data_IF_987409776098
#
_entry.id   IF_987409776098
#
_cell.length_a   1.000
_cell.length_b   1.000
_cell.length_c   1.000
_cell.angle_alpha   90.00
_cell.angle_beta   90.00
_cell.angle_gamma   90.00
#
_symmetry.space_group_name_H-M   'P 1'
#
loop_
_entity.id
_entity.type
_entity.pdbx_description
1 polymer ?
#
# COMPACT_ATOMS: atom_id res chain seq x y z
N UNK A 1 7.47 -17.35 37.83
CA UNK A 1 7.42 -16.45 36.33
C UNK A 1 5.42 -15.42 36.65
N UNK A 2 5.29 -14.63 36.44
CA UNK A 2 3.94 -14.01 36.66
C UNK A 2 2.86 -14.25 35.63
N UNK A 3 1.82 -14.38 35.60
CA UNK A 3 0.69 -14.39 35.19
C UNK A 3 0.59 -13.12 33.87
N UNK A 4 0.15 -12.03 35.03
CA UNK A 4 0.57 -10.71 34.44
C UNK A 4 1.42 -10.08 33.21
N UNK A 5 3.23 -11.17 33.40
CA UNK A 5 3.13 -10.96 32.47
C UNK A 5 3.48 -11.64 31.13
N UNK A 6 2.97 -13.10 31.05
CA UNK A 6 2.16 -13.50 30.07
C UNK A 6 0.91 -12.97 29.65
N UNK A 7 0.20 -12.03 29.98
CA UNK A 7 -0.50 -11.41 29.57
C UNK A 7 -0.27 -10.26 29.00
N UNK A 8 0.72 -9.64 29.59
CA UNK A 8 1.19 -8.15 28.47
C UNK A 8 2.27 -8.80 27.20
N UNK A 9 2.66 -10.05 27.60
CA UNK A 9 3.53 -10.44 25.91
C UNK A 9 2.29 -10.69 25.22
N UNK A 10 1.44 -11.43 25.75
CA UNK A 10 0.32 -12.05 24.90
C UNK A 10 -0.34 -10.78 24.32
N UNK A 11 -0.53 -9.92 24.87
CA UNK A 11 -1.01 -8.81 24.27
C UNK A 11 -0.46 -7.68 23.75
N UNK A 12 1.25 -7.33 23.65
CA UNK A 12 2.34 -6.95 22.71
C UNK A 12 2.15 -7.61 22.01
N UNK A 13 2.26 -9.04 21.62
CA UNK A 13 2.33 -9.92 20.50
C UNK A 13 1.14 -9.55 19.40
N UNK A 14 0.08 -9.27 20.26
CA UNK A 14 -1.36 -8.79 19.27
C UNK A 14 -1.04 -7.59 18.50
N UNK A 15 -0.67 -6.74 19.59
CA UNK A 15 0.08 -5.09 19.21
C UNK A 15 0.86 -5.18 17.87
N UNK A 16 1.74 -5.97 18.02
CA UNK A 16 2.56 -6.29 16.86
C UNK A 16 2.25 -7.07 15.96
N UNK A 17 1.43 -7.80 16.00
CA UNK A 17 0.82 -8.66 14.41
C UNK A 17 -0.12 -7.89 13.98
N UNK A 18 -0.65 -6.80 14.84
CA UNK A 18 -1.91 -5.16 14.66
C UNK A 18 -1.00 -4.42 13.72
N UNK A 19 0.21 -4.02 14.07
CA UNK A 19 1.07 -3.48 13.86
C UNK A 19 1.84 -3.95 12.27
N UNK A 20 2.69 -4.99 12.19
CA UNK A 20 2.68 -5.88 11.11
C UNK A 20 1.99 -5.66 9.87
N UNK A 21 0.52 -6.21 10.34
CA UNK A 21 -0.46 -6.35 9.06
C UNK A 21 -0.94 -4.96 8.56
N UNK A 22 -0.58 -3.54 8.80
CA UNK A 22 -0.68 -2.45 8.17
C UNK A 22 0.16 -2.31 7.03
N UNK A 23 0.86 -2.97 6.69
CA UNK A 23 2.18 -3.68 5.64
C UNK A 23 3.47 -4.10 5.97
N UNK A 24 3.19 -5.06 5.92
CA UNK A 24 4.38 -6.20 6.46
C UNK A 24 5.78 -5.47 5.35
N UNK A 25 6.61 -5.87 5.99
CA UNK A 25 7.93 -5.83 5.07
C UNK A 25 7.74 -6.84 3.93
N UNK A 26 7.55 -8.39 4.17
CA UNK A 26 6.74 -8.96 3.28
C UNK A 26 5.82 -9.01 2.08
N UNK A 27 4.75 -7.99 2.57
CA UNK A 27 3.89 -7.69 1.49
C UNK A 27 4.42 -6.54 0.58
N UNK A 28 5.39 -5.65 1.19
CA UNK A 28 6.57 -4.73 0.27
C UNK A 28 7.81 -5.38 -0.52
N UNK A 29 7.73 -6.07 -0.08
CA UNK A 29 9.13 -7.00 -0.95
C UNK A 29 7.80 -7.85 -2.31
N UNK A 30 7.03 -8.19 -1.49
CA UNK A 30 5.66 -8.95 -2.71
C UNK A 30 5.47 -7.89 -4.08
N UNK A 31 5.53 -6.86 -3.37
CA UNK A 31 4.42 -5.57 -3.94
C UNK A 31 6.17 -4.92 -5.19
N UNK A 32 7.15 -5.16 -4.78
CA UNK A 32 8.32 -4.74 -5.42
C UNK A 32 8.92 -5.57 -6.41
N UNK A 33 8.85 -6.68 -5.98
CA UNK A 33 8.74 -8.01 -7.08
C UNK A 33 8.14 -8.03 -7.89
N UNK A 34 6.90 -7.68 -7.67
CA UNK A 34 5.55 -7.79 -9.17
C UNK A 34 5.63 -6.70 -9.88
N UNK A 35 5.70 -5.20 -9.43
CA UNK A 35 5.89 -4.02 -9.63
C UNK A 35 7.16 -3.78 -10.66
N UNK A 36 8.32 -4.18 -10.05
CA UNK A 36 9.88 -3.91 -10.79
C UNK A 36 10.57 -4.93 -11.42
N UNK A 37 9.48 -6.33 -11.90
CA UNK A 37 9.40 -7.56 -12.39
C UNK A 37 8.41 -6.82 -13.94
N UNK A 38 7.28 -6.78 -13.41
CA UNK A 38 6.47 -5.99 -14.95
C UNK A 38 6.86 -4.78 -15.08
N UNK A 39 7.72 -3.88 -14.58
CA UNK A 39 8.03 -2.24 -14.63
C UNK A 39 9.67 -2.69 -15.88
N UNK A 40 10.63 -3.64 -15.11
CA UNK A 40 11.53 -4.11 -16.42
C UNK A 40 11.11 -4.35 -17.81
N UNK A 41 10.31 -4.95 -17.65
CA UNK A 41 9.94 -6.30 -19.02
C UNK A 41 8.97 -5.21 -19.78
N UNK A 42 8.25 -4.16 -19.28
CA UNK A 42 7.41 -3.46 -20.53
C UNK A 42 7.83 -1.82 -19.99
N UNK A 43 8.28 -1.27 -19.46
CA UNK A 43 8.30 0.23 -19.30
C UNK A 43 7.30 0.97 -18.79
N UNK A 44 7.73 2.12 -18.46
CA UNK A 44 6.60 3.39 -17.76
C UNK A 44 5.21 3.32 -18.69
N UNK A 45 5.57 3.39 -19.96
CA UNK A 45 3.93 4.42 -20.23
C UNK A 45 3.13 2.68 -20.93
N UNK A 46 3.81 1.41 -20.50
CA UNK A 46 2.87 0.43 -20.50
C UNK A 46 2.36 0.40 -19.26
N UNK A 47 2.69 0.05 -18.29
CA UNK A 47 2.35 -0.03 -16.94
C UNK A 47 1.62 0.88 -16.44
N UNK A 48 1.81 2.52 -16.82
CA UNK A 48 0.52 3.29 -16.82
C UNK A 48 -0.85 3.12 -17.05
N UNK A 49 -0.65 2.37 -18.36
CA UNK A 49 -2.08 1.87 -19.07
C UNK A 49 -2.19 0.89 -18.09
N UNK A 50 -1.39 -0.28 -17.73
CA UNK A 50 -2.02 -1.42 -16.93
C UNK A 50 -2.36 -0.85 -15.53
N UNK A 51 -1.65 0.06 -14.63
CA UNK A 51 -1.84 0.49 -13.31
C UNK A 51 -3.40 1.22 -13.64
N UNK A 52 -3.45 1.71 -14.41
CA UNK A 52 -5.29 2.14 -14.67
C UNK A 52 -6.25 1.39 -14.64
N UNK A 53 -5.93 0.63 -15.87
CA UNK A 53 -6.94 -1.03 -15.71
C UNK A 53 -6.98 -1.61 -14.61
N UNK A 54 -6.03 -1.86 -14.09
CA UNK A 54 -5.80 -3.19 -12.93
C UNK A 54 -6.90 -2.24 -11.69
N UNK A 55 -6.98 -0.66 -11.55
CA UNK A 55 -7.65 -0.07 -10.65
C UNK A 55 -8.74 0.39 -10.92
N UNK A 56 -9.45 0.53 -11.69
CA UNK A 56 -10.53 0.38 -13.08
C UNK A 56 -11.34 -0.92 -12.75
N UNK A 57 -10.38 -1.90 -12.51
CA UNK A 57 -11.68 -3.42 -12.51
C UNK A 57 -11.69 -3.81 -10.89
N UNK A 58 -10.94 -3.39 -10.19
CA UNK A 58 -10.86 -3.68 -8.12
C UNK A 58 -12.06 -2.70 -8.16
N UNK A 59 -11.99 -1.46 -8.42
CA UNK A 59 -13.07 -0.43 -8.18
C UNK A 59 -14.75 -1.21 -8.52
N UNK A 60 -14.94 -1.88 -9.47
CA UNK A 60 -16.09 -2.58 -9.56
C UNK A 60 -16.26 -3.38 -9.31
N UNK A 61 -15.15 -4.47 -8.12
CA UNK A 61 -15.45 -5.67 -7.19
C UNK A 61 -15.82 -5.10 -5.73
N UNK A 62 -15.14 -3.81 -5.43
CA UNK A 62 -15.51 -3.29 -4.48
C UNK A 62 -16.86 -3.08 -3.72
N UNK A 63 -17.12 -3.42 -2.71
CA UNK A 63 -18.38 -2.39 -2.21
C UNK A 63 -18.38 -0.82 -1.83
N UNK A 64 -19.60 -0.07 -1.97
CA UNK A 64 -19.26 1.13 -2.23
C UNK A 64 -18.43 2.08 -1.30
N UNK A 65 -18.75 1.61 -0.42
CA UNK A 65 -18.11 2.36 1.29
C UNK A 65 -16.13 1.87 1.00
N UNK A 66 -16.16 0.89 0.72
CA UNK A 66 -14.29 0.40 0.44
C UNK A 66 -14.05 1.31 -0.39
N UNK A 67 -14.87 1.41 -2.08
CA UNK A 67 -14.17 2.19 -2.82
C UNK A 67 -13.92 3.47 -3.03
N UNK A 68 -15.08 4.09 -2.03
CA UNK A 68 -15.07 5.61 -1.84
C UNK A 68 -13.84 5.78 -0.69
N UNK A 69 -13.40 4.82 -0.17
CA UNK A 69 -12.66 5.12 1.14
C UNK A 69 -10.87 5.11 0.16
N UNK A 70 -11.24 3.89 -0.93
CA UNK A 70 -10.14 3.50 -1.85
C UNK A 70 -9.97 4.88 -2.35
N UNK A 71 -10.73 5.23 -3.69
CA UNK A 71 -10.65 6.87 -4.24
C UNK A 71 -10.09 7.77 -3.28
N UNK A 72 -10.32 7.72 -2.18
CA UNK A 72 -9.98 9.22 -1.16
C UNK A 72 -8.96 9.11 -1.07
N UNK A 73 -7.77 7.74 -0.78
CA UNK A 73 -6.96 7.58 0.06
C UNK A 73 -5.92 7.41 -1.31
N UNK A 74 -6.18 7.04 -2.54
CA UNK A 74 -5.28 7.33 -3.52
C UNK A 74 -5.33 8.37 -4.21
N UNK A 75 -6.44 9.23 -4.42
CA UNK A 75 -6.22 10.59 -4.47
C UNK A 75 -5.52 11.25 -3.99
N UNK A 76 -5.05 11.12 -2.13
CA UNK A 76 -4.27 11.52 -1.36
C UNK A 76 -2.78 11.34 -1.75
N UNK A 77 -2.81 10.37 -1.99
CA UNK A 77 -0.91 9.41 -2.28
C UNK A 77 -0.74 10.03 -3.49
N UNK A 78 -1.42 10.66 -5.05
CA UNK A 78 -0.93 11.27 -5.93
C UNK A 78 -0.84 12.49 -5.63
N UNK A 79 -1.56 12.96 -4.80
CA UNK A 79 -1.51 14.97 -4.36
C UNK A 79 -0.20 14.83 -3.88
N UNK A 80 -0.06 13.61 -3.14
CA UNK A 80 1.53 13.75 -2.35
C UNK A 80 2.55 13.88 -3.19
N UNK A 81 3.06 12.69 -3.80
CA UNK A 81 3.72 12.43 -4.86
C UNK A 81 3.97 13.59 -6.11
N UNK A 82 2.62 14.31 -6.30
CA UNK A 82 2.86 15.18 -7.55
C UNK A 82 3.96 16.70 -6.62
N UNK A 83 3.05 17.27 -5.42
CA UNK A 83 3.70 17.58 -4.66
C UNK A 83 5.39 17.73 -4.13
N UNK A 84 5.59 16.26 -3.92
CA UNK A 84 6.77 15.87 -3.75
C UNK A 84 7.87 16.22 -4.91
N UNK A 85 7.36 16.01 -6.03
CA UNK A 85 8.40 15.91 -7.25
C UNK A 85 8.36 17.15 -7.91
N UNK A 86 7.51 17.97 -7.79
CA UNK A 86 7.62 19.83 -8.11
C UNK A 86 8.16 20.54 -6.85
N UNK A 87 8.61 19.83 -5.65
CA UNK A 87 9.00 20.69 -3.93
C UNK A 87 10.47 20.73 -4.60
N UNK A 88 11.04 19.10 -5.30
CA UNK A 88 12.47 18.80 -5.34
C UNK A 88 12.86 19.27 -6.81
N UNK A 89 12.26 19.59 -7.29
CA UNK A 89 12.94 20.42 -8.38
C UNK A 89 13.15 21.92 -8.22
N UNK A 90 12.63 22.24 -7.22
CA UNK A 90 12.21 23.92 -7.03
C UNK A 90 13.71 24.39 -6.25
N UNK A 91 14.63 23.48 -6.00
CA UNK A 91 16.02 23.84 -4.84
C UNK A 91 17.15 23.31 -6.62
#
# INVERSE_FOLDING_TARGET
MDQDLQLSLANNAKEWLALSLSISSAEKIAFDKIHDGFFTMYGADFMTHVYRMTFEQTLKELPEAERTHLLSCFKKAMDKAIDEHYSVQSL
#
